data_IF_830402394780
#
_entry.id   IF_830402394780
#
_cell.length_a   1.000
_cell.length_b   1.000
_cell.length_c   1.000
_cell.angle_alpha   90.00
_cell.angle_beta   90.00
_cell.angle_gamma   90.00
#
_symmetry.space_group_name_H-M   'P 1'
#
loop_
_entity.id
_entity.type
_entity.pdbx_description
1 polymer ?
#
# COMPACT_ATOMS: atom_id res chain seq x y z
N UNK A 1 9.73 -5.44 28.95
CA UNK A 1 10.38 -5.06 29.22
C UNK A 1 10.32 -3.48 28.26
N UNK A 2 10.80 -2.40 28.53
CA UNK A 2 10.49 -1.27 27.71
C UNK A 2 11.43 -0.75 26.95
N UNK A 3 11.86 -0.22 26.14
CA UNK A 3 13.20 0.76 25.55
C UNK A 3 12.66 2.06 25.21
N UNK A 4 13.17 3.22 25.29
CA UNK A 4 12.50 4.62 24.49
C UNK A 4 13.93 5.31 23.96
N UNK A 5 14.00 5.98 23.17
CA UNK A 5 14.64 6.67 22.81
C UNK A 5 14.04 7.81 21.87
N UNK A 6 14.18 9.07 22.17
CA UNK A 6 13.73 10.32 21.85
C UNK A 6 14.46 10.65 21.58
N UNK A 7 14.33 11.37 20.14
CA UNK A 7 14.99 12.29 19.13
C UNK A 7 16.99 11.68 19.55
N UNK A 8 16.95 10.25 18.96
CA UNK A 8 18.46 9.62 19.16
C UNK A 8 19.00 10.24 17.84
N UNK A 9 20.41 10.59 18.27
CA UNK A 9 21.09 10.79 17.03
C UNK A 9 21.97 9.90 16.89
N UNK A 10 22.36 9.76 15.07
CA UNK A 10 23.29 8.28 14.69
C UNK A 10 23.44 7.20 15.85
N UNK A 11 22.01 6.75 15.45
CA UNK A 11 21.61 5.41 16.86
C UNK A 11 21.89 4.27 15.81
N UNK A 12 22.72 3.07 15.80
CA UNK A 12 22.44 2.15 15.50
C UNK A 12 22.45 0.83 16.15
N UNK A 13 21.67 0.32 15.77
CA UNK A 13 21.46 -1.29 16.25
C UNK A 13 21.94 -2.16 15.34
N UNK A 14 22.24 -2.89 16.16
CA UNK A 14 23.13 -4.49 14.93
C UNK A 14 23.17 -5.70 15.79
N UNK A 15 22.28 -6.97 15.41
CA UNK A 15 22.97 -8.13 15.53
C UNK A 15 22.13 -8.13 16.56
N UNK A 16 21.08 -7.56 17.17
CA UNK A 16 20.32 -7.40 18.65
C UNK A 16 18.82 -8.66 17.96
N UNK A 17 18.87 -9.04 19.44
CA UNK A 17 17.32 -9.97 19.51
C UNK A 17 16.86 -9.31 20.53
N UNK A 18 15.26 -8.99 20.13
CA UNK A 18 14.30 -7.90 21.30
C UNK A 18 13.07 -9.11 21.74
N UNK A 19 13.32 -9.97 22.40
CA UNK A 19 12.30 -10.92 23.47
C UNK A 19 11.55 -10.43 24.39
N UNK A 20 9.94 -9.97 24.07
CA UNK A 20 9.44 -9.43 24.77
C UNK A 20 9.62 -8.15 25.81
N UNK A 21 9.73 -7.47 24.54
CA UNK A 21 10.30 -6.05 24.35
C UNK A 21 9.42 -5.05 24.12
N UNK A 22 9.11 -3.51 24.14
CA UNK A 22 8.42 -2.65 23.54
C UNK A 22 9.40 -1.76 23.36
N UNK A 23 9.74 -1.59 21.60
CA UNK A 23 10.90 -0.52 21.55
C UNK A 23 10.04 0.36 20.85
N UNK A 24 9.90 1.67 21.57
CA UNK A 24 9.84 2.92 21.06
C UNK A 24 10.86 3.68 21.03
N UNK A 25 11.03 4.27 19.66
CA UNK A 25 11.91 5.15 19.21
C UNK A 25 10.99 6.59 18.47
N UNK A 26 11.08 7.40 18.93
CA UNK A 26 10.38 8.76 18.63
C UNK A 26 11.09 9.82 18.00
N UNK A 27 10.77 10.68 16.93
CA UNK A 27 11.88 11.87 16.58
C UNK A 27 10.36 13.22 16.33
N UNK A 28 10.93 13.82 17.39
CA UNK A 28 10.06 15.08 17.67
C UNK A 28 10.53 16.25 17.68
N UNK A 29 9.88 17.11 17.43
CA UNK A 29 10.61 18.35 17.19
C UNK A 29 11.37 19.57 18.12
N UNK A 30 12.69 19.85 17.16
CA UNK A 30 13.21 20.80 18.41
C UNK A 30 13.08 21.66 19.19
N UNK A 31 13.33 21.99 20.11
CA UNK A 31 13.00 23.25 21.10
C UNK A 31 12.67 24.23 20.47
N UNK A 32 14.12 25.09 19.45
CA UNK A 32 14.31 25.76 18.81
C UNK A 32 14.82 25.82 17.24
N UNK A 33 13.98 26.39 16.38
CA UNK A 33 14.71 26.10 15.50
C UNK A 33 15.54 26.60 14.98
N UNK A 34 16.59 25.19 14.47
CA UNK A 34 18.01 25.79 13.28
C UNK A 34 17.61 26.52 12.54
N UNK A 35 18.62 27.27 12.43
CA UNK A 35 19.18 28.07 10.91
C UNK A 35 19.63 27.17 9.60
N UNK A 36 20.08 26.57 10.48
CA UNK A 36 20.69 24.87 9.41
C UNK A 36 19.54 23.66 9.56
N UNK A 37 19.62 22.49 8.46
CA UNK A 37 18.50 21.36 8.52
C UNK A 37 19.54 20.44 8.86
N UNK A 38 19.87 20.14 10.87
CA UNK A 38 20.69 18.82 10.61
C UNK A 38 20.33 17.59 10.29
N UNK A 39 21.06 16.95 10.13
CA UNK A 39 20.50 14.79 9.89
C UNK A 39 20.88 14.27 10.84
N UNK A 40 19.49 13.60 10.64
CA UNK A 40 19.84 12.48 12.16
C UNK A 40 19.54 11.09 11.11
N UNK A 41 20.44 10.09 12.10
CA UNK A 41 20.19 8.85 11.19
C UNK A 41 19.82 7.55 12.31
N UNK A 42 18.98 6.68 11.89
CA UNK A 42 18.79 5.57 12.58
C UNK A 42 19.25 4.17 11.65
N UNK A 43 19.89 3.51 12.36
CA UNK A 43 20.36 2.38 11.43
C UNK A 43 20.03 0.90 11.99
N UNK A 44 19.12 -0.01 11.71
CA UNK A 44 18.88 -1.00 12.46
C UNK A 44 19.27 -2.39 11.30
N UNK A 45 20.08 -3.30 11.48
CA UNK A 45 20.77 -3.90 11.01
C UNK A 45 20.76 -5.16 11.39
N UNK A 46 20.39 -6.47 10.71
CA UNK A 46 19.79 -8.01 11.30
C UNK A 46 19.60 -8.20 12.74
N UNK A 47 18.26 -7.44 12.86
CA UNK A 47 17.67 -7.20 14.09
C UNK A 47 16.32 -8.13 14.12
N UNK A 48 16.03 -9.18 15.18
CA UNK A 48 15.26 -9.80 15.00
C UNK A 48 14.05 -9.04 16.16
N UNK A 49 13.01 -8.77 16.49
CA UNK A 49 11.79 -8.74 17.31
C UNK A 49 11.03 -9.95 17.56
N UNK A 50 10.62 -10.51 18.73
CA UNK A 50 9.90 -11.52 19.07
C UNK A 50 9.06 -11.31 19.97
N UNK A 51 7.91 -11.49 19.81
CA UNK A 51 6.84 -11.04 20.92
C UNK A 51 7.19 -9.86 21.83
N UNK A 52 7.56 -8.93 20.62
CA UNK A 52 7.87 -7.46 21.14
C UNK A 52 6.77 -6.81 19.93
N UNK A 53 6.88 -5.32 20.29
CA UNK A 53 7.01 -4.22 19.87
C UNK A 53 7.71 -3.45 19.09
N UNK A 54 7.98 -3.13 18.30
CA UNK A 54 8.67 -2.06 17.73
C UNK A 54 7.69 -0.70 16.74
N UNK A 55 7.99 0.19 17.84
CA UNK A 55 7.33 1.42 17.07
C UNK A 55 8.02 3.12 16.89
N UNK A 56 8.10 3.12 15.52
CA UNK A 56 8.80 4.31 14.87
C UNK A 56 7.95 5.33 15.03
N UNK A 57 7.98 6.55 15.59
CA UNK A 57 6.83 8.14 15.73
C UNK A 57 8.25 8.97 15.15
N UNK A 58 7.59 9.60 13.94
CA UNK A 58 8.42 10.45 13.05
C UNK A 58 7.64 11.99 13.08
N UNK A 59 7.60 12.72 14.05
CA UNK A 59 6.55 14.01 14.12
C UNK A 59 7.75 15.08 13.98
N UNK A 60 8.86 15.35 13.68
CA UNK A 60 9.88 16.47 13.97
C UNK A 60 8.93 17.43 12.83
N UNK A 61 8.30 17.68 12.32
CA UNK A 61 8.12 18.51 10.93
C UNK A 61 9.92 18.95 10.45
N UNK A 62 10.04 20.17 9.87
CA UNK A 62 11.37 20.11 9.38
C UNK A 62 12.34 20.46 10.40
N UNK A 63 12.14 20.24 11.43
CA UNK A 63 13.25 20.77 12.60
C UNK A 63 14.81 19.74 12.31
N UNK A 64 14.92 18.89 10.96
CA UNK A 64 15.68 18.31 11.11
C UNK A 64 15.22 17.24 9.95
N UNK A 65 16.11 16.73 8.99
CA UNK A 65 16.63 15.93 8.00
C UNK A 65 16.61 14.68 9.12
N UNK A 66 15.35 13.60 8.28
CA UNK A 66 15.69 12.08 9.14
C UNK A 66 15.71 10.94 8.08
N UNK A 67 17.16 10.01 8.29
CA UNK A 67 17.33 9.16 7.53
C UNK A 67 17.35 8.04 8.07
N UNK A 68 16.02 6.78 7.49
CA UNK A 68 16.21 5.98 8.73
C UNK A 68 16.21 4.24 7.64
N UNK A 69 17.05 3.57 7.58
CA UNK A 69 17.58 2.31 7.22
C UNK A 69 17.04 1.12 8.30
N UNK A 70 16.50 -0.20 7.66
CA UNK A 70 16.29 -1.18 8.02
C UNK A 70 16.46 -2.36 7.07
N UNK A 71 17.44 -3.01 7.80
CA UNK A 71 18.32 -3.83 6.48
C UNK A 71 17.94 -5.10 7.23
N UNK A 72 17.36 -6.57 6.77
CA UNK A 72 17.25 -7.99 7.28
C UNK A 72 17.05 -7.88 8.72
N UNK A 73 15.69 -7.02 8.83
CA UNK A 73 15.15 -7.29 9.82
C UNK A 73 13.80 -7.92 10.02
N UNK A 74 13.58 -8.66 11.15
CA UNK A 74 12.77 -10.39 11.05
C UNK A 74 11.98 -9.74 12.50
N UNK A 75 10.49 -9.81 11.62
CA UNK A 75 9.49 -9.57 12.82
C UNK A 75 9.09 -11.14 12.87
N UNK A 76 8.97 -11.46 14.37
CA UNK A 76 8.58 -13.08 14.01
C UNK A 76 7.43 -12.80 15.33
N UNK A 77 6.67 -14.06 15.38
CA UNK A 77 5.61 -14.40 16.30
C UNK A 77 5.54 -13.27 17.06
N UNK A 78 4.00 -13.45 17.48
CA UNK A 78 2.95 -12.09 18.43
C UNK A 78 4.17 -10.90 18.06
N UNK A 79 4.94 -10.46 17.31
CA UNK A 79 5.53 -8.97 17.25
C UNK A 79 4.79 -8.46 16.22
N UNK A 80 4.85 -7.09 16.14
CA UNK A 80 4.18 -6.29 15.37
C UNK A 80 5.06 -4.78 14.85
N UNK A 81 5.46 -4.01 14.53
CA UNK A 81 5.80 -3.27 13.63
C UNK A 81 5.23 -1.93 13.17
N UNK A 82 5.19 -0.45 13.84
CA UNK A 82 4.18 0.33 13.50
C UNK A 82 4.97 1.73 13.07
N UNK A 83 4.57 2.27 12.11
CA UNK A 83 5.07 3.30 11.70
C UNK A 83 4.52 4.51 11.76
N UNK A 84 4.48 5.60 12.51
CA UNK A 84 3.66 6.74 12.65
C UNK A 84 4.44 7.61 11.78
N UNK A 85 3.86 8.62 10.70
CA UNK A 85 4.31 9.12 10.00
C UNK A 85 3.76 10.58 10.35
N UNK A 86 4.25 12.24 10.37
CA UNK A 86 3.54 12.83 10.80
C UNK A 86 4.09 13.59 9.20
N UNK A 87 3.83 14.45 9.37
CA UNK A 87 4.29 16.00 8.31
C UNK A 87 5.70 16.01 8.77
N UNK A 88 6.94 15.42 8.40
CA UNK A 88 8.25 15.74 8.84
C UNK A 88 8.82 15.19 7.47
N UNK A 89 9.99 15.84 7.54
CA UNK A 89 10.88 15.32 6.34
C UNK A 89 12.31 14.02 6.94
N UNK A 90 11.57 13.12 5.98
CA UNK A 90 12.30 11.51 6.19
C UNK A 90 12.64 11.00 4.76
N UNK A 91 13.66 10.44 4.85
CA UNK A 91 13.80 9.09 4.00
C UNK A 91 14.12 8.07 4.85
N UNK A 92 13.09 7.35 4.63
CA UNK A 92 12.76 5.63 5.55
C UNK A 92 12.84 4.50 4.31
N UNK A 93 14.00 3.48 4.82
CA UNK A 93 14.33 2.71 3.95
C UNK A 93 13.92 1.08 4.46
N UNK A 94 13.44 0.51 4.28
CA UNK A 94 13.43 -1.19 5.10
C UNK A 94 13.56 -2.23 3.33
N UNK A 95 14.89 -2.96 3.85
CA UNK A 95 15.41 -4.18 2.31
C UNK A 95 15.44 -5.18 3.11
N UNK A 96 15.13 -6.45 2.67
CA UNK A 96 15.60 -7.47 2.90
C UNK A 96 14.84 -8.09 3.87
N UNK A 97 13.64 -7.76 4.40
CA UNK A 97 13.31 -7.85 5.56
C UNK A 97 11.95 -9.32 5.75
N UNK A 98 11.59 -9.45 6.74
CA UNK A 98 10.71 -10.49 6.85
C UNK A 98 9.73 -10.06 7.98
N UNK A 99 8.32 -10.32 7.58
CA UNK A 99 7.29 -10.02 8.88
C UNK A 99 6.37 -10.82 8.47
N UNK A 100 6.40 -11.83 9.88
CA UNK A 100 5.94 -13.58 10.14
C UNK A 100 5.72 -13.21 11.77
N UNK A 101 4.11 -12.94 12.06
CA UNK A 101 3.51 -13.70 13.14
C UNK A 101 2.77 -14.20 13.03
N UNK A 102 2.20 -14.74 14.25
CA UNK A 102 1.02 -16.01 14.27
C UNK A 102 -0.36 -15.58 14.13
N UNK A 103 -1.27 -15.93 13.74
CA UNK A 103 -2.71 -15.46 13.36
C UNK A 103 -3.32 -15.15 14.81
N UNK A 104 -2.94 -13.88 14.82
CA UNK A 104 -3.89 -12.65 16.16
C UNK A 104 -4.50 -11.82 15.30
N UNK A 105 -4.81 -11.23 16.66
CA UNK A 105 -5.76 -10.05 15.92
C UNK A 105 -4.88 -8.77 15.81
N UNK A 106 -3.45 -8.78 15.56
CA UNK A 106 -2.68 -7.58 15.79
C UNK A 106 -2.24 -7.46 13.89
N UNK A 107 -1.61 -6.01 13.82
CA UNK A 107 -0.77 -5.69 12.68
C UNK A 107 0.36 -6.28 12.50
N UNK A 108 1.25 -6.66 11.91
CA UNK A 108 2.26 -7.21 11.77
C UNK A 108 3.19 -5.93 11.49
N UNK A 109 2.57 -5.11 10.15
CA UNK A 109 3.00 -4.24 9.68
C UNK A 109 1.98 -3.21 9.40
N UNK A 110 2.16 -2.09 10.04
CA UNK A 110 1.35 -1.23 10.08
C UNK A 110 2.09 0.49 9.39
N UNK A 111 1.59 1.17 8.45
CA UNK A 111 2.00 2.40 8.20
C UNK A 111 1.04 3.40 8.55
N UNK A 112 1.02 4.51 9.66
CA UNK A 112 -0.48 5.25 9.70
C UNK A 112 0.34 6.80 9.99
N UNK A 113 -0.66 7.87 9.31
CA UNK A 113 -0.51 8.79 9.16
C UNK A 113 -0.89 9.53 10.63
N UNK A 114 0.29 10.52 11.15
CA UNK A 114 -0.35 11.14 12.28
C UNK A 114 -0.92 12.51 11.72
N UNK A 115 -2.26 12.65 12.68
CA UNK A 115 -2.80 14.15 12.57
C UNK A 115 -2.26 15.34 13.75
N UNK A 116 -1.48 14.77 14.52
CA UNK A 116 -1.48 15.60 15.74
C UNK A 116 0.25 16.66 15.40
N UNK A 117 0.13 17.15 14.68
CA UNK A 117 1.46 18.25 14.23
C UNK A 117 1.17 20.08 15.25
N UNK A 118 1.48 20.45 15.41
CA UNK A 118 1.75 21.77 16.06
C UNK A 118 2.56 22.07 15.16
N UNK A 119 1.54 23.26 14.16
CA UNK A 119 2.19 23.95 12.84
C UNK A 119 3.23 25.06 13.22
N UNK A 120 3.09 25.66 14.55
CA UNK A 120 3.78 26.27 15.07
C UNK A 120 5.10 26.22 14.94
N UNK A 121 5.77 25.10 15.41
CA UNK A 121 7.60 24.70 16.06
C UNK A 121 8.59 24.71 14.79
N UNK A 122 8.21 25.08 13.67
CA UNK A 122 9.63 25.27 12.27
C UNK A 122 9.31 25.14 10.92
N UNK A 123 9.25 26.41 10.63
CA UNK A 123 9.22 26.05 8.58
C UNK A 123 10.46 26.28 8.19
N UNK A 124 10.64 25.95 7.30
CA UNK A 124 11.91 25.79 5.92
C UNK A 124 10.73 26.21 4.94
N UNK A 125 10.77 27.75 4.53
CA UNK A 125 10.11 28.26 3.45
C UNK A 125 10.58 28.37 2.34
N UNK A 126 9.82 27.70 1.28
CA UNK A 126 10.33 27.88 -0.30
C UNK A 126 10.67 26.26 -0.78
N UNK A 127 10.67 25.64 -0.12
CA UNK A 127 11.42 24.26 -0.95
C UNK A 127 10.17 23.41 -0.78
N UNK A 128 9.39 22.24 -1.73
CA UNK A 128 9.25 21.22 -2.34
C UNK A 128 9.46 19.89 -1.47
N UNK A 129 9.13 19.79 -0.16
CA UNK A 129 9.79 18.81 0.48
C UNK A 129 9.21 17.47 -0.08
N UNK A 130 9.94 16.35 -0.26
CA UNK A 130 9.69 15.00 -0.56
C UNK A 130 9.98 14.14 0.71
N UNK A 131 9.12 13.60 1.26
CA UNK A 131 9.26 12.39 1.90
C UNK A 131 8.95 11.07 1.69
N UNK A 132 10.01 10.22 1.77
CA UNK A 132 10.46 8.69 1.15
C UNK A 132 9.97 7.52 2.00
N UNK A 133 9.13 6.82 2.07
CA UNK A 133 9.10 5.67 2.37
C UNK A 133 9.48 4.39 1.95
N UNK A 134 10.30 3.31 1.58
CA UNK A 134 10.87 2.39 0.71
C UNK A 134 10.21 1.05 1.34
N UNK A 135 10.02 0.18 0.98
CA UNK A 135 9.97 -0.92 0.79
C UNK A 135 10.24 -1.96 0.43
N UNK A 136 11.42 -2.97 -0.03
CA UNK A 136 12.04 -3.42 -1.01
C UNK A 136 12.53 -5.03 -0.94
N UNK A 137 12.51 -5.53 -1.68
CA UNK A 137 12.73 -6.93 -1.63
C UNK A 137 12.86 -7.68 0.22
N UNK A 138 11.36 -7.42 0.64
CA UNK A 138 10.79 -7.95 1.69
C UNK A 138 9.48 -9.00 1.67
N UNK A 139 9.45 -9.45 2.67
CA UNK A 139 8.09 -10.76 2.49
C UNK A 139 7.44 -10.64 4.02
N UNK A 140 5.99 -10.53 3.60
CA UNK A 140 5.03 -10.08 4.50
C UNK A 140 4.42 -11.76 4.45
N UNK A 141 4.42 -12.24 5.15
CA UNK A 141 3.70 -13.58 5.27
C UNK A 141 3.00 -14.52 6.77
N UNK A 142 1.92 -15.46 6.05
CA UNK A 142 1.67 -15.83 7.34
C UNK A 142 0.96 -14.83 8.54
N UNK A 143 0.40 -13.55 8.03
CA UNK A 143 -0.38 -12.93 9.13
C UNK A 143 -1.91 -12.72 9.26
N UNK A 144 -2.62 -11.89 9.86
CA UNK A 144 -3.26 -11.72 9.62
C UNK A 144 -4.06 -10.74 8.88
N UNK A 145 -3.00 -10.14 8.92
CA UNK A 145 -3.37 -8.71 7.87
C UNK A 145 -1.36 -8.41 6.97
N UNK A 146 -0.96 -8.60 6.09
CA UNK A 146 0.04 -8.43 5.51
C UNK A 146 0.64 -6.76 5.77
N UNK A 147 0.56 -6.13 4.84
CA UNK A 147 1.00 -4.69 4.87
C UNK A 147 -0.37 -3.68 4.89
N UNK A 148 -0.46 -2.98 6.27
CA UNK A 148 -1.88 -2.19 6.21
C UNK A 148 -0.85 -0.41 5.87
N UNK A 149 -1.82 0.60 5.38
CA UNK A 149 -1.72 1.44 5.30
C UNK A 149 -2.54 2.68 5.79
N UNK A 150 -2.75 3.00 6.99
CA UNK A 150 -4.08 4.03 6.75
C UNK A 150 -3.63 5.31 7.34
N UNK A 151 -4.87 6.34 7.15
CA UNK A 151 -4.74 7.72 7.45
C UNK A 151 -6.07 8.00 8.56
N UNK A 152 -5.36 8.98 9.10
CA UNK A 152 -7.29 9.84 9.52
C UNK A 152 -6.95 11.69 9.52
N UNK A 153 -7.94 11.83 8.49
CA UNK A 153 -8.47 12.74 7.71
C UNK A 153 -8.06 14.30 8.02
N UNK A 154 -7.10 14.39 8.81
CA UNK A 154 -7.08 15.98 9.62
C UNK A 154 -4.94 15.79 9.13
N UNK A 155 -4.72 16.28 7.75
CA UNK A 155 -3.84 16.71 7.53
C UNK A 155 -4.37 18.34 7.32
N UNK A 156 -3.92 19.16 8.29
CA UNK A 156 -4.23 20.45 8.20
C UNK A 156 -4.33 21.03 6.71
N UNK A 157 -5.11 22.08 6.17
CA UNK A 157 -4.46 22.69 5.27
C UNK A 157 -3.52 23.70 4.79
N UNK A 158 -2.44 23.45 6.02
CA UNK A 158 -1.42 24.54 6.24
C UNK A 158 0.08 24.28 5.65
N UNK A 159 -0.23 22.61 5.26
CA UNK A 159 1.01 22.36 4.41
C UNK A 159 0.70 22.08 2.85
N UNK A 160 0.58 22.93 2.17
CA UNK A 160 0.43 22.72 0.78
C UNK A 160 1.52 22.43 -0.19
N UNK A 161 2.81 21.83 0.62
CA UNK A 161 4.37 21.88 -0.76
C UNK A 161 4.70 20.52 0.19
N UNK A 162 4.48 19.77 1.17
CA UNK A 162 4.89 18.01 1.66
C UNK A 162 4.34 17.41 1.36
N UNK A 163 4.95 16.42 0.25
CA UNK A 163 4.63 15.17 -0.37
C UNK A 163 4.82 14.09 0.33
N UNK A 164 4.43 12.79 0.54
CA UNK A 164 4.87 11.44 1.18
C UNK A 164 4.77 10.43 0.03
N UNK A 165 6.13 9.82 -0.81
CA UNK A 165 5.67 9.11 -1.29
C UNK A 165 6.05 8.11 -0.50
N UNK A 166 5.25 7.21 -0.87
CA UNK A 166 5.41 5.48 -0.63
C UNK A 166 5.94 4.56 -1.44
N UNK A 167 6.80 3.47 -1.70
CA UNK A 167 7.20 2.96 -2.70
C UNK A 167 7.03 1.20 -2.19
N UNK A 168 6.57 0.26 -2.59
CA UNK A 168 6.43 -0.94 -2.23
C UNK A 168 7.35 -1.94 -3.49
N UNK A 169 8.14 -2.70 -3.40
CA UNK A 169 9.03 -2.72 -4.61
C UNK A 169 9.49 -4.68 -4.18
N UNK A 170 9.20 -5.09 -5.21
CA UNK A 170 10.07 -6.65 -5.35
C UNK A 170 9.55 -7.09 -4.09
N UNK A 171 8.78 -6.99 -3.45
CA UNK A 171 8.30 -7.53 -1.98
C UNK A 171 7.19 -8.95 -2.55
N UNK A 172 6.84 -9.88 -1.87
CA UNK A 172 6.24 -11.31 -1.38
C UNK A 172 5.25 -10.94 -0.38
N UNK A 173 3.55 -10.95 -1.08
CA UNK A 173 3.12 -10.83 0.48
C UNK A 173 2.20 -11.99 0.15
N UNK A 174 2.34 -12.76 1.41
CA UNK A 174 0.82 -13.96 1.01
C UNK A 174 0.99 -14.43 2.04
N UNK A 175 -0.60 -15.31 1.63
CA UNK A 175 -0.86 -16.35 3.17
C UNK A 175 -1.31 -15.19 4.49
N UNK A 176 -1.70 -14.50 3.90
CA UNK A 176 -2.56 -13.58 4.83
C UNK A 176 -4.02 -13.85 5.16
N UNK A 177 -4.44 -14.07 6.23
CA UNK A 177 -5.85 -14.10 6.38
C UNK A 177 -7.31 -13.23 6.02
N UNK A 178 -6.95 -12.10 6.35
CA UNK A 178 -8.12 -11.07 6.18
C UNK A 178 -6.96 -10.55 4.96
N UNK A 179 -6.45 -9.92 4.80
CA UNK A 179 -5.60 -9.00 3.71
C UNK A 179 -4.01 -8.90 3.28
N UNK A 180 -3.84 -9.37 2.08
CA UNK A 180 -2.34 -9.01 1.94
C UNK A 180 -2.22 -7.65 2.06
N UNK A 181 -2.51 -6.72 1.33
CA UNK A 181 -2.96 -5.45 1.54
C UNK A 181 -4.28 -5.10 1.50
N UNK A 182 -3.90 -3.50 2.48
CA UNK A 182 -4.75 -2.45 3.09
C UNK A 182 -4.50 -1.56 2.72
N UNK A 183 -5.39 -0.84 2.07
CA UNK A 183 -4.96 0.91 1.83
C UNK A 183 -6.32 1.63 2.26
N UNK A 184 -6.16 2.81 3.45
CA UNK A 184 -7.36 3.55 3.51
C UNK A 184 -6.79 4.89 3.80
N UNK A 185 -6.89 5.56 3.07
CA UNK A 185 -5.68 6.93 3.31
C UNK A 185 -6.92 8.13 4.09
N UNK A 186 -8.57 7.90 3.14
CA UNK A 186 -9.52 9.14 3.58
C UNK A 186 -9.10 10.23 3.01
N UNK A 187 -8.49 10.20 1.65
CA UNK A 187 -8.67 11.02 0.77
C UNK A 187 -7.25 11.79 1.27
N UNK A 188 -5.96 11.26 1.50
CA UNK A 188 -4.76 12.32 2.02
C UNK A 188 -4.49 12.85 0.26
N UNK A 189 -4.51 13.92 -0.47
CA UNK A 189 -3.58 14.58 -1.40
C UNK A 189 -2.65 14.72 -1.31
N UNK A 190 -1.90 14.83 -0.33
CA UNK A 190 -0.50 14.62 -0.55
C UNK A 190 0.83 13.25 -0.73
N UNK A 191 -0.24 12.03 -0.13
CA UNK A 191 0.00 11.18 -0.03
C UNK A 191 0.67 10.13 -1.64
N UNK A 192 1.58 9.73 -2.23
CA UNK A 192 1.75 8.97 -3.41
C UNK A 192 2.06 7.69 -3.01
N UNK A 193 1.24 6.03 -3.55
CA UNK A 193 1.54 5.36 -3.03
C UNK A 193 2.26 4.32 -4.45
N UNK A 194 3.03 3.66 -4.92
CA UNK A 194 3.68 3.15 -6.04
C UNK A 194 4.29 2.27 -5.51
N UNK A 195 3.42 0.57 -6.28
CA UNK A 195 3.48 -0.54 -6.03
C UNK A 195 4.56 -1.29 -7.26
N UNK A 196 5.61 -1.75 -7.62
CA UNK A 196 6.65 -2.68 -8.62
C UNK A 196 6.83 -4.00 -8.23
N UNK A 197 6.50 -4.51 -9.17
CA UNK A 197 7.06 -5.84 -9.32
C UNK A 197 7.31 -6.48 -7.49
N UNK A 198 5.75 -6.50 -7.01
CA UNK A 198 5.39 -7.50 -6.29
C UNK A 198 4.14 -8.07 -6.76
N UNK A 199 4.39 -9.60 -5.75
CA UNK A 199 3.25 -10.58 -5.54
C UNK A 199 2.33 -10.44 -4.46
N UNK A 200 1.51 -10.49 -5.02
CA UNK A 200 -0.05 -10.70 -3.40
C UNK A 200 -0.46 -12.20 -3.47
N UNK A 201 -0.27 -13.21 -2.85
CA UNK A 201 -0.23 -14.64 -3.13
C UNK A 201 -1.05 -15.38 -2.11
N UNK A 202 -2.16 -15.84 -2.31
CA UNK A 202 -2.85 -16.59 -1.30
C UNK A 202 -3.63 -16.07 0.08
N UNK A 203 -3.70 -14.68 0.23
CA UNK A 203 -4.46 -13.58 0.93
C UNK A 203 -5.69 -13.41 0.66
N UNK A 204 -5.95 -13.04 2.13
CA UNK A 204 -7.96 -12.97 2.17
C UNK A 204 -8.29 -12.18 0.85
N UNK A 205 -7.66 -11.48 0.12
CA UNK A 205 -7.82 -10.50 -1.23
C UNK A 205 -6.77 -9.00 -0.69
N UNK A 206 -7.30 -8.11 -1.63
CA UNK A 206 -6.40 -6.52 -1.39
C UNK A 206 -7.37 -5.53 -1.66
N UNK A 207 -7.31 -4.43 -0.25
CA UNK A 207 -8.35 -3.31 -0.82
C UNK A 207 -7.54 -2.19 -0.80
N UNK A 208 -8.16 -1.40 -1.70
CA UNK A 208 -7.80 0.09 -1.59
C UNK A 208 -9.00 0.94 -1.53
N UNK A 209 -9.30 1.73 0.00
CA UNK A 209 -10.12 2.85 -0.05
C UNK A 209 -9.97 3.78 0.18
N UNK A 210 -10.26 4.70 -0.18
CA UNK A 210 -10.59 6.38 -0.02
C UNK A 210 -8.83 6.86 -0.66
N UNK A 211 -8.79 6.60 -1.64
CA UNK A 211 -7.28 6.72 -1.90
C UNK A 211 -6.94 7.17 -3.27
N UNK A 212 -6.25 8.24 -3.64
CA UNK A 212 -6.52 9.62 -4.67
C UNK A 212 -4.80 9.37 -5.71
N UNK A 213 -4.13 8.56 -5.38
CA UNK A 213 -3.09 8.28 -5.94
C UNK A 213 -2.20 6.94 -6.18
N UNK A 214 -2.63 5.88 -6.56
CA UNK A 214 -1.91 4.97 -5.92
C UNK A 214 -1.54 4.70 -7.60
N UNK A 215 -0.46 4.12 -7.78
CA UNK A 215 0.27 3.47 -9.14
C UNK A 215 0.65 2.00 -9.27
N UNK A 216 0.41 0.90 -9.65
CA UNK A 216 0.72 -0.61 -9.97
C UNK A 216 1.80 -0.32 -10.94
N UNK A 217 2.56 -1.21 -10.80
CA UNK A 217 3.52 -1.76 -12.60
C UNK A 217 4.11 -3.13 -11.99
N UNK A 218 3.93 -3.98 -12.78
CA UNK A 218 4.30 -5.41 -12.60
C UNK A 218 3.90 -5.83 -11.38
N UNK A 219 2.52 -5.98 -10.94
CA UNK A 219 2.07 -6.51 -9.86
C UNK A 219 1.18 -7.76 -10.19
N UNK A 220 1.22 -8.27 -9.75
CA UNK A 220 0.53 -10.18 -9.57
C UNK A 220 -0.15 -9.98 -8.05
N UNK A 221 -1.39 -10.52 -8.89
CA UNK A 221 -2.43 -10.93 -7.15
C UNK A 221 -2.96 -12.00 -7.76
N UNK A 222 -2.74 -13.33 -6.91
CA UNK A 222 -3.13 -14.86 -6.98
C UNK A 222 -3.68 -15.70 -5.83
N UNK A 223 -4.24 -16.44 -6.31
CA UNK A 223 -4.84 -17.20 -5.42
C UNK A 223 -5.45 -17.11 -3.80
N UNK A 224 -6.03 -15.86 -4.14
CA UNK A 224 -6.82 -15.44 -3.21
C UNK A 224 -8.25 -15.68 -2.74
N UNK A 225 -8.44 -15.96 -1.59
CA UNK A 225 -9.62 -16.28 -0.90
C UNK A 225 -10.72 -15.67 -1.03
N UNK A 226 -10.50 -14.37 -1.55
CA UNK A 226 -11.61 -13.53 -2.14
C UNK A 226 -11.55 -12.56 -2.94
N UNK A 227 -12.15 -11.22 -3.52
CA UNK A 227 -11.65 -10.55 -4.57
C UNK A 227 -10.30 -10.58 -4.31
N UNK A 228 -9.56 -10.75 -5.55
CA UNK A 228 -8.19 -10.66 -6.12
C UNK A 228 -7.87 -8.94 -5.87
N UNK A 229 -8.50 -8.07 -5.91
CA UNK A 229 -8.12 -6.65 -6.11
C UNK A 229 -9.81 -5.92 -5.97
N UNK A 230 -10.07 -4.95 -4.47
CA UNK A 230 -11.12 -4.00 -4.35
C UNK A 230 -10.62 -2.89 -4.12
N UNK A 231 -11.39 -1.73 -4.98
CA UNK A 231 -11.18 -0.50 -4.96
C UNK A 231 -12.85 0.06 -4.55
N UNK A 232 -12.32 1.22 -3.87
CA UNK A 232 -13.51 1.54 -3.20
C UNK A 232 -13.18 3.29 -3.18
N UNK A 233 -14.18 4.07 -3.68
CA UNK A 233 -13.97 5.60 -3.33
C UNK A 233 -12.28 5.76 -3.99
N UNK A 234 -11.93 5.17 -5.17
CA UNK A 234 -10.21 5.21 -5.00
C UNK A 234 -9.90 5.57 -6.59
N UNK A 235 -8.63 6.01 -6.76
CA UNK A 235 -8.02 6.11 -8.07
C UNK A 235 -7.07 5.32 -8.30
N UNK A 236 -6.62 4.65 -9.00
CA UNK A 236 -5.40 3.43 -8.99
C UNK A 236 -5.10 3.77 -10.98
N UNK A 237 -3.75 4.03 -10.79
CA UNK A 237 -3.17 3.77 -12.30
C UNK A 237 -2.71 2.75 -12.89
N UNK A 238 -3.02 1.91 -13.60
CA UNK A 238 -2.07 0.53 -14.04
C UNK A 238 -0.95 1.23 -15.50
N UNK A 239 0.42 1.00 -14.76
CA UNK A 239 1.09 1.92 -15.57
C UNK A 239 1.75 0.63 -16.60
N UNK A 240 1.88 -0.74 -16.46
CA UNK A 240 2.15 -1.57 -16.59
C UNK A 240 1.67 -3.00 -16.62
N UNK A 241 2.29 -3.73 -16.28
CA UNK A 241 1.23 -5.23 -16.13
C UNK A 241 0.84 -5.27 -14.96
N UNK A 242 -0.65 -5.63 -14.99
CA UNK A 242 -1.65 -6.25 -13.60
C UNK A 242 -2.39 -7.54 -14.05
N UNK A 243 -1.96 -8.62 -12.92
CA UNK A 243 -2.08 -9.66 -13.31
C UNK A 243 -2.96 -10.32 -12.10
N UNK A 244 -4.01 -10.52 -12.01
CA UNK A 244 -5.05 -11.36 -11.24
C UNK A 244 -5.51 -12.68 -11.63
N UNK A 245 -5.16 -13.88 -11.14
CA UNK A 245 -4.99 -15.24 -11.57
C UNK A 245 -5.85 -15.98 -10.06
N UNK A 246 -6.90 -16.75 -10.22
CA UNK A 246 -7.18 -17.82 -9.66
C UNK A 246 -7.41 -17.47 -8.48
N UNK A 247 -8.61 -16.02 -8.71
CA UNK A 247 -9.01 -15.62 -6.79
C UNK A 247 -10.42 -15.86 -7.08
N UNK A 248 -11.02 -16.22 -5.86
CA UNK A 248 -12.54 -16.18 -5.44
C UNK A 248 -12.99 -14.64 -5.30
N UNK A 249 -14.42 -14.63 -4.89
CA UNK A 249 -15.08 -13.17 -4.95
C UNK A 249 -16.32 -13.52 -4.65
N UNK A 250 -17.35 -12.12 -4.00
CA UNK A 250 -18.30 -12.67 -4.11
C UNK A 250 -19.02 -11.71 -5.85
N UNK A 251 -18.16 -10.86 -5.84
CA UNK A 251 -18.47 -10.33 -6.73
C UNK A 251 -17.06 -9.43 -7.21
N UNK A 252 -16.46 -9.26 -8.59
CA UNK A 252 -15.15 -9.43 -9.07
C UNK A 252 -14.68 -10.67 -8.46
N UNK A 253 -14.24 -11.60 -9.28
CA UNK A 253 -13.33 -12.57 -8.57
C UNK A 253 -12.06 -11.95 -8.96
N UNK A 254 -11.42 -11.25 -9.80
CA UNK A 254 -9.92 -10.69 -10.02
C UNK A 254 -10.11 -9.36 -9.23
N UNK A 255 -11.49 -8.79 -10.21
CA UNK A 255 -11.40 -7.19 -9.74
C UNK A 255 -12.26 -6.28 -9.55
N UNK A 256 -12.74 -5.99 -8.33
CA UNK A 256 -14.17 -5.23 -8.04
C UNK A 256 -14.05 -3.99 -8.14
N UNK A 257 -14.44 -3.09 -8.58
CA UNK A 257 -14.52 -1.34 -9.08
C UNK A 257 -15.96 -0.80 -8.50
N UNK A 258 -16.15 -0.38 -7.24
CA UNK A 258 -17.27 0.32 -6.72
C UNK A 258 -17.12 1.46 -6.23
N UNK A 259 -18.32 2.12 -5.97
CA UNK A 259 -18.25 3.90 -5.44
C UNK A 259 -17.93 4.34 -6.51
N UNK A 260 -17.16 5.91 -6.16
CA UNK A 260 -16.93 6.87 -7.20
C UNK A 260 -15.45 6.55 -7.53
N UNK A 261 -14.82 5.01 -7.69
CA UNK A 261 -13.55 4.63 -8.13
C UNK A 261 -13.04 4.77 -9.56
N UNK A 262 -12.23 4.82 -10.08
CA UNK A 262 -11.50 5.02 -11.27
C UNK A 262 -9.89 3.94 -11.05
N UNK A 263 -10.59 2.87 -12.64
CA UNK A 263 -8.98 2.84 -13.07
C UNK A 263 -8.36 3.52 -14.33
N UNK A 264 -7.38 3.50 -14.06
CA UNK A 264 -6.58 4.88 -15.14
C UNK A 264 -5.80 3.55 -15.41
N UNK A 265 -5.70 3.33 -17.23
CA UNK A 265 -4.90 2.29 -17.55
C UNK A 265 -3.77 3.33 -18.71
N UNK A 266 -2.58 3.54 -18.59
CA UNK A 266 -1.60 4.27 -19.22
C UNK A 266 -1.73 3.45 -20.62
N UNK A 267 -0.69 3.95 -21.95
CA UNK A 267 -0.72 3.25 -23.10
C UNK A 267 0.07 2.22 -22.96
N UNK A 268 0.80 1.96 -21.86
CA UNK A 268 1.74 0.85 -21.28
C UNK A 268 1.20 -0.51 -20.33
N UNK A 269 -0.19 -0.28 -20.36
CA UNK A 269 -0.71 -1.19 -19.42
C UNK A 269 -1.01 -2.51 -20.09
N UNK A 270 -1.11 -3.28 -19.58
CA UNK A 270 -1.31 -5.06 -20.18
C UNK A 270 -1.89 -5.41 -18.62
N UNK A 271 -3.32 -5.92 -18.96
CA UNK A 271 -4.15 -6.45 -18.08
C UNK A 271 -4.29 -8.07 -18.17
N UNK A 272 -4.38 -8.81 -17.53
CA UNK A 272 -4.77 -10.56 -17.42
C UNK A 272 -5.44 -10.90 -16.17
N UNK A 273 -6.90 -11.38 -16.27
CA UNK A 273 -7.46 -11.53 -15.45
C UNK A 273 -8.06 -13.47 -16.01
N UNK A 274 -7.24 -14.30 -15.07
CA UNK A 274 -7.32 -15.42 -15.75
C UNK A 274 -7.70 -16.77 -14.47
N UNK A 275 -8.26 -17.47 -14.73
CA UNK A 275 -8.93 -18.36 -14.26
C UNK A 275 -9.92 -18.04 -12.74
N UNK A 276 -10.52 -16.69 -12.59
CA UNK A 276 -10.86 -15.95 -11.64
C UNK A 276 -12.21 -16.38 -11.10
N UNK A 277 -13.01 -16.31 -10.13
CA UNK A 277 -13.75 -17.27 -9.83
C UNK A 277 -14.79 -16.10 -8.48
N UNK A 278 -16.40 -15.13 -9.23
CA UNK A 278 -17.41 -14.52 -8.44
C UNK A 278 -18.71 -15.57 -8.50
N UNK A 279 -18.45 -15.92 -7.38
CA UNK A 279 -20.04 -16.25 -6.83
C UNK A 279 -21.69 -15.69 -7.14
N UNK A 280 -21.68 -14.67 -7.89
CA UNK A 280 -22.45 -13.61 -8.21
C UNK A 280 -22.16 -12.86 -9.10
N UNK A 281 -21.08 -11.91 -9.79
CA UNK A 281 -20.92 -11.34 -10.93
C UNK A 281 -19.87 -11.12 -11.12
N UNK A 282 -19.44 -10.69 -12.43
CA UNK A 282 -18.09 -10.51 -13.10
C UNK A 282 -16.95 -11.11 -12.61
N UNK A 283 -17.03 -12.66 -12.85
CA UNK A 283 -15.56 -13.57 -12.51
C UNK A 283 -14.39 -13.28 -12.69
N UNK A 284 -13.77 -12.23 -13.40
CA UNK A 284 -12.81 -11.13 -14.38
C UNK A 284 -12.97 -10.01 -13.79
N UNK A 285 -14.17 -9.23 -13.75
CA UNK A 285 -14.03 -7.70 -13.63
C UNK A 285 -15.20 -7.17 -13.45
N UNK A 286 -15.74 -6.65 -11.97
CA UNK A 286 -16.77 -6.04 -12.16
C UNK A 286 -16.66 -4.40 -11.78
N UNK A 287 -17.65 -3.80 -12.20
CA UNK A 287 -18.47 -2.74 -12.12
C UNK A 287 -19.12 -2.19 -11.90
N UNK A 288 -19.45 -1.28 -10.87
CA UNK A 288 -20.55 -1.65 -9.98
C UNK A 288 -21.75 -0.44 -10.92
N UNK A 289 -22.43 -0.66 -11.39
CA UNK A 289 -23.30 -0.37 -12.04
C UNK A 289 -24.28 1.42 -11.72
N UNK A 290 -24.26 0.96 -10.16
CA UNK A 290 -25.25 2.39 -9.76
C UNK A 290 -24.52 3.31 -9.71
N UNK A 291 -23.04 3.17 -9.78
CA UNK A 291 -22.17 4.04 -8.71
C UNK A 291 -21.17 4.31 -10.08
N UNK A 292 -20.63 6.12 -9.83
CA UNK A 292 -19.77 6.45 -10.96
C UNK A 292 -18.70 6.08 -11.15
N UNK A 293 -18.12 4.44 -11.17
CA UNK A 293 -16.93 4.01 -11.53
C UNK A 293 -16.53 3.92 -12.50
N UNK A 294 -15.60 3.86 -12.83
CA UNK A 294 -15.03 3.92 -14.46
C UNK A 294 -13.85 3.20 -14.41
N UNK A 295 -13.53 2.82 -15.55
CA UNK A 295 -12.38 2.24 -16.29
C UNK A 295 -11.81 3.12 -17.52
N UNK A 296 -10.75 4.40 -17.48
CA UNK A 296 -10.07 5.27 -18.10
C UNK A 296 -9.19 4.17 -18.91
N UNK A 297 -9.10 4.41 -20.43
CA UNK A 297 -8.20 4.07 -21.26
C UNK A 297 -7.26 5.59 -21.93
N UNK A 298 -6.06 5.54 -21.28
CA UNK A 298 -5.06 6.96 -21.98
C UNK A 298 -4.47 6.38 -23.28
N UNK A 299 -4.99 5.25 -23.96
CA UNK A 299 -4.77 5.30 -25.08
C UNK A 299 -5.32 4.19 -25.68
N UNK A 300 -5.96 3.99 -27.05
CA UNK A 300 -6.48 2.80 -27.61
C UNK A 300 -5.74 1.48 -28.20
N UNK A 301 -6.37 0.51 -27.98
CA UNK A 301 -5.50 -1.05 -27.78
C UNK A 301 -5.18 -1.91 -26.47
N UNK A 302 -5.02 -1.05 -25.90
CA UNK A 302 -4.41 -1.27 -24.33
C UNK A 302 -5.13 -2.97 -24.28
N UNK A 303 -3.72 -4.18 -24.05
CA UNK A 303 -4.27 -5.52 -24.25
C UNK A 303 -5.25 -5.82 -22.91
N UNK A 304 -6.04 -6.27 -22.88
CA UNK A 304 -6.84 -7.01 -21.96
C UNK A 304 -7.16 -8.43 -22.43
N UNK A 305 -6.78 -9.74 -22.01
CA UNK A 305 -6.74 -10.86 -21.46
C UNK A 305 -7.39 -11.40 -20.51
N UNK A 306 -8.60 -11.92 -20.77
CA UNK A 306 -9.55 -12.64 -20.26
C UNK A 306 -9.70 -14.27 -20.51
N UNK A 307 -9.35 -14.66 -19.79
CA UNK A 307 -9.09 -16.80 -19.48
C UNK A 307 -10.21 -16.87 -18.73
N UNK A 308 -11.13 -18.16 -19.00
CA UNK A 308 -11.13 -19.22 -18.08
C UNK A 308 -11.74 -18.34 -16.94
N UNK A 309 -12.41 -17.18 -16.74
CA UNK A 309 -13.31 -16.56 -15.38
C UNK A 309 -14.35 -17.07 -15.44
N UNK A 310 -15.26 -17.05 -14.29
CA UNK A 310 -15.98 -17.24 -14.01
C UNK A 310 -17.44 -16.84 -12.80
N UNK A 311 -18.78 -16.70 -13.13
CA UNK A 311 -19.67 -16.07 -12.50
C UNK A 311 -20.78 -16.89 -12.30
N UNK A 312 -21.11 -16.74 -10.98
CA UNK A 312 -22.55 -17.72 -10.91
C UNK A 312 -23.60 -17.28 -11.10
N UNK A 313 -23.94 -16.08 -12.03
CA UNK A 313 -25.47 -15.52 -12.28
C UNK A 313 -24.68 -14.91 -13.36
N UNK A 314 -23.76 -14.03 -13.45
CA UNK A 314 -23.68 -13.00 -14.71
C UNK A 314 -22.48 -12.58 -14.91
N UNK A 315 -21.71 -12.36 -16.29
CA UNK A 315 -20.65 -11.75 -16.16
C UNK A 315 -19.02 -12.48 -15.98
N UNK A 316 -19.44 -13.50 -16.75
CA UNK A 316 -17.83 -14.79 -16.32
C UNK A 316 -16.58 -13.84 -16.20
N UNK A 317 -16.67 -13.02 -17.61
CA UNK A 317 -15.06 -12.27 -17.55
C UNK A 317 -15.23 -10.73 -16.97
N UNK A 318 -16.25 -10.31 -17.88
CA UNK A 318 -16.59 -8.63 -16.61
C UNK A 318 -17.89 -8.50 -17.12
N UNK A 319 -18.57 -7.55 -15.44
CA UNK A 319 -19.95 -6.77 -15.42
C UNK A 319 -19.84 -5.79 -15.12
N UNK A 320 -21.19 -4.93 -15.84
CA UNK A 320 -21.15 -3.73 -15.31
C UNK A 320 -20.39 -2.76 -16.16
N UNK A 321 -19.74 -2.78 -17.27
CA UNK A 321 -18.66 -2.28 -18.25
C UNK A 321 -19.35 -1.76 -19.33
N UNK A 322 -20.10 -1.01 -19.73
CA UNK A 322 -20.73 -0.66 -20.80
C UNK A 322 -19.41 0.22 -21.97
N UNK A 323 -20.08 -0.48 -22.96
CA UNK A 323 -19.16 -0.10 -24.23
C UNK A 323 -19.27 2.00 -24.33
N UNK A 324 -20.36 2.69 -24.15
CA UNK A 324 -20.05 3.53 -24.44
C UNK A 324 -19.44 5.29 -23.80
N UNK A 325 -18.36 4.77 -23.27
CA UNK A 325 -17.23 5.83 -22.51
C UNK A 325 -16.46 6.51 -22.92
N UNK A 326 -15.98 6.14 -24.31
CA UNK A 326 -14.58 6.98 -25.05
C UNK A 326 -14.70 6.27 -26.55
N UNK A 327 -13.64 6.97 -26.95
CA UNK A 327 -13.25 6.24 -28.55
C UNK A 327 -12.26 5.36 -28.17
N UNK A 328 -11.78 4.78 -27.02
CA UNK A 328 -10.64 4.00 -26.87
C UNK A 328 -10.98 2.99 -26.25
N UNK A 329 -10.72 1.68 -26.92
CA UNK A 329 -11.70 0.31 -26.70
C UNK A 329 -10.17 -0.15 -26.46
N UNK A 330 -9.87 -2.04 -25.47
CA UNK A 330 -9.09 -2.94 -25.35
C UNK A 330 -9.01 -3.09 -26.87
N UNK A 331 -7.87 -4.04 -26.44
CA UNK A 331 -7.34 -5.20 -27.36
C UNK A 331 -7.52 -6.28 -27.14
N UNK A 332 -8.44 -7.25 -27.08
CA UNK A 332 -8.83 -8.14 -26.78
C UNK A 332 -7.94 -9.69 -27.52
N UNK A 333 -7.34 -9.91 -26.39
CA UNK A 333 -6.57 -11.32 -26.47
C UNK A 333 -7.52 -12.39 -27.11
N UNK A 334 -8.36 -12.38 -26.63
CA UNK A 334 -9.07 -13.78 -26.90
C UNK A 334 -11.12 -13.13 -27.90
N UNK A 335 -11.75 -12.77 -28.24
CA UNK A 335 -12.16 -12.35 -28.65
C UNK A 335 -13.91 -12.72 -28.61
N UNK A 336 -14.08 -13.62 -28.10
CA UNK A 336 -15.55 -13.88 -26.81
C UNK A 336 -14.91 -13.12 -25.46
N UNK A 337 -16.09 -12.36 -25.12
CA UNK A 337 -16.13 -12.01 -23.96
C UNK A 337 -17.43 -12.64 -23.30
N UNK A 338 -17.95 -13.12 -22.35
CA UNK A 338 -19.08 -13.41 -21.57
C UNK A 338 -19.56 -12.36 -20.82
N UNK A 339 -20.22 -11.11 -20.82
CA UNK A 339 -20.59 -10.65 -20.33
C UNK A 339 -21.92 -9.64 -20.12
N UNK A 340 -22.79 -10.74 -19.81
CA UNK A 340 -24.25 -10.58 -19.62
C UNK A 340 -24.49 -11.22 -18.16
#
# INVERSE_FOLDING_TARGET
MTIRLNNPFDVKVSSSVFVHYEVFITYEPLPVCSTELPHYSLILTNVTVNDSRFDLNIHHATSYNLSVIIDHYYSIIYSYSTFFLGDSLFSLYIKNSSFRSVLTGYYVFYITFSAKLNPKKCKFPRIHLISTFVIEDSQFHDNWYGIKISGIPYLPKTHRNHFISIIIKSCLISKNTITGLSIDEKFLTLVQINITDTELIGNGGTSILNSNAISLSNVTVANNTSTGMKLKASIVTIENKLTLRSNAGVVGGGLAINESSQLILTSSANLEFIDNHASYKGGGIYLEETSNSVITLEASNIPLTLINNSAGIFGDDIYGYTINHGNNHFNLTNPNISST
#
